data_IF_501699253947
#
_entry.id   IF_501699253947
#
_cell.length_a   1.000
_cell.length_b   1.000
_cell.length_c   1.000
_cell.angle_alpha   90.00
_cell.angle_beta   90.00
_cell.angle_gamma   90.00
#
_symmetry.space_group_name_H-M   'P 1'
#
loop_
_entity.id
_entity.type
_entity.pdbx_description
1 polymer ?
#
# COMPACT_ATOMS: atom_id res chain seq x y z
N UNK A 1 1.45 -29.32 -5.60
CA UNK A 1 0.64 -28.87 -4.72
C UNK A 1 0.01 -27.52 -4.83
N UNK A 2 -1.60 -27.58 -5.28
CA UNK A 2 -1.71 -26.33 -5.76
C UNK A 2 -2.21 -25.49 -3.90
N UNK A 3 -1.24 -24.41 -4.39
CA UNK A 3 -1.64 -23.64 -2.85
C UNK A 3 -3.02 -22.96 -3.06
N UNK A 4 -4.13 -23.03 -2.20
CA UNK A 4 -5.23 -22.75 -2.33
C UNK A 4 -5.57 -21.86 -1.03
N UNK A 5 -5.75 -20.42 -1.21
CA UNK A 5 -6.02 -19.61 -0.64
C UNK A 5 -7.51 -19.40 -0.25
N UNK A 6 -7.57 -19.41 1.00
CA UNK A 6 -8.88 -18.74 1.73
C UNK A 6 -9.27 -17.09 0.70
N UNK A 7 -10.43 -17.20 -0.06
CA UNK A 7 -10.80 -15.32 -0.62
C UNK A 7 -11.30 -14.40 0.42
N UNK A 8 -11.72 -15.57 1.82
CA UNK A 8 -12.20 -14.62 2.44
C UNK A 8 -10.80 -14.06 3.58
N UNK A 9 -9.95 -14.75 4.21
CA UNK A 9 -8.60 -14.26 4.44
C UNK A 9 -7.96 -13.10 3.47
N UNK A 10 -8.29 -13.11 2.21
CA UNK A 10 -7.42 -12.32 0.97
C UNK A 10 -8.43 -10.70 1.59
N UNK A 11 -9.78 -11.31 1.33
CA UNK A 11 -10.68 -10.15 1.35
C UNK A 11 -10.46 -9.37 2.88
N UNK A 12 -10.42 -9.87 4.11
CA UNK A 12 -10.11 -9.38 5.44
C UNK A 12 -9.20 -8.78 5.77
N UNK A 13 -7.72 -9.14 5.08
CA UNK A 13 -6.58 -8.04 4.83
C UNK A 13 -6.49 -7.14 4.06
N UNK A 14 -7.53 -7.36 2.69
CA UNK A 14 -7.30 -5.98 1.93
C UNK A 14 -8.18 -5.20 2.79
N UNK A 15 -9.43 -5.35 3.31
CA UNK A 15 -10.39 -4.42 4.38
C UNK A 15 -9.33 -3.74 5.27
N UNK A 16 -8.39 -4.41 6.24
CA UNK A 16 -7.67 -4.22 7.29
C UNK A 16 -6.79 -3.23 6.77
N UNK A 17 -5.92 -3.65 5.22
CA UNK A 17 -4.78 -2.16 4.41
C UNK A 17 -5.90 -1.32 4.27
N UNK A 18 -7.05 -1.14 3.71
CA UNK A 18 -8.09 -0.15 3.50
C UNK A 18 -8.35 0.91 4.46
N UNK A 19 -8.49 0.31 5.63
CA UNK A 19 -8.69 1.41 7.05
C UNK A 19 -7.52 1.66 7.31
N UNK A 20 -6.15 0.97 7.15
CA UNK A 20 -5.52 1.69 8.03
C UNK A 20 -4.63 2.56 7.01
N UNK A 21 -4.92 2.57 5.76
CA UNK A 21 -4.56 3.10 4.70
C UNK A 21 -5.54 4.88 4.74
N UNK A 22 -6.76 4.88 5.33
CA UNK A 22 -7.66 5.55 5.24
C UNK A 22 -6.87 6.61 6.27
N UNK A 23 -6.94 5.90 7.68
CA UNK A 23 -6.56 6.35 9.09
C UNK A 23 -5.51 7.55 8.26
N UNK A 24 -4.23 6.90 7.71
CA UNK A 24 -3.45 8.02 7.68
C UNK A 24 -3.33 9.00 6.36
N UNK A 25 -4.52 8.77 5.36
CA UNK A 25 -4.87 10.14 4.44
C UNK A 25 -5.70 11.34 5.25
N UNK A 26 -6.72 10.75 5.69
CA UNK A 26 -7.60 11.77 5.97
C UNK A 26 -7.04 12.84 7.03
N UNK A 27 -6.09 12.95 7.77
CA UNK A 27 -5.74 14.57 7.93
C UNK A 27 -4.98 14.92 6.93
N UNK A 28 -4.82 14.98 6.02
CA UNK A 28 -3.70 15.52 4.99
C UNK A 28 -5.27 16.03 4.07
N UNK A 29 -6.47 15.45 3.80
CA UNK A 29 -7.32 16.16 3.76
C UNK A 29 -8.17 17.12 3.30
N UNK A 30 -7.66 17.86 2.67
CA UNK A 30 -8.25 19.39 2.26
C UNK A 30 -7.26 20.45 3.13
N UNK A 31 -5.99 19.52 3.90
CA UNK A 31 -5.34 20.39 4.64
C UNK A 31 -4.14 21.19 3.59
N UNK A 32 -4.01 22.22 4.44
CA UNK A 32 -3.26 23.58 3.85
C UNK A 32 -1.57 22.82 3.40
N UNK A 33 -1.58 21.80 4.80
CA UNK A 33 -0.11 21.08 4.60
C UNK A 33 0.30 19.76 3.74
N UNK A 34 -0.33 19.61 2.47
CA UNK A 34 -0.52 18.50 2.14
C UNK A 34 0.37 18.85 1.23
N UNK A 35 1.80 18.45 1.13
CA UNK A 35 3.15 18.25 0.28
C UNK A 35 3.00 17.57 -0.90
N UNK A 36 3.31 17.78 -1.58
CA UNK A 36 3.59 17.17 -3.77
C UNK A 36 4.75 16.98 -3.98
N UNK A 37 4.96 15.96 -4.07
CA UNK A 37 6.30 16.25 -5.18
C UNK A 37 5.82 15.50 -6.60
N UNK A 38 6.75 15.70 -7.62
CA UNK A 38 6.83 14.92 -9.07
C UNK A 38 7.70 14.21 -8.78
N UNK A 39 7.19 13.08 -9.25
CA UNK A 39 8.05 11.39 -10.06
C UNK A 39 8.99 11.90 -11.30
N UNK A 40 8.38 12.78 -11.82
CA UNK A 40 9.11 13.14 -12.97
C UNK A 40 9.79 14.50 -13.16
N UNK A 41 11.06 14.44 -13.98
CA UNK A 41 11.78 15.68 -14.26
C UNK A 41 11.16 16.42 -15.16
N UNK A 42 10.49 15.86 -15.90
CA UNK A 42 9.34 16.80 -16.81
C UNK A 42 8.02 15.67 -16.93
N UNK A 43 7.30 16.50 -16.75
CA UNK A 43 5.64 15.76 -17.15
C UNK A 43 4.78 16.36 -15.66
N UNK A 44 3.81 15.29 -15.57
CA UNK A 44 2.41 15.17 -14.70
C UNK A 44 2.44 14.24 -13.92
N UNK A 45 3.64 13.63 -13.11
CA UNK A 45 3.21 12.66 -12.35
C UNK A 45 3.56 12.77 -10.51
N UNK A 46 2.01 13.62 -10.13
CA UNK A 46 2.27 13.95 -8.95
C UNK A 46 2.21 12.98 -7.39
N UNK A 47 2.78 12.88 -6.76
CA UNK A 47 2.72 12.26 -5.20
C UNK A 47 2.98 13.02 -3.97
N UNK A 48 1.69 12.69 -3.58
CA UNK A 48 1.83 13.01 -1.77
C UNK A 48 2.20 12.99 -0.98
N UNK A 49 2.64 13.70 0.39
CA UNK A 49 2.69 12.54 1.46
C UNK A 49 1.71 11.55 2.47
N UNK A 50 0.53 11.53 1.37
CA UNK A 50 -0.80 11.48 1.67
C UNK A 50 -0.58 9.73 0.98
N UNK A 51 -0.17 9.62 -0.35
CA UNK A 51 0.06 8.61 -0.83
C UNK A 51 1.06 7.66 -0.35
N UNK A 52 2.41 7.86 0.27
CA UNK A 52 3.43 7.39 0.32
C UNK A 52 3.06 6.84 1.77
N UNK A 53 2.25 7.83 2.57
CA UNK A 53 2.03 7.05 4.18
C UNK A 53 0.68 5.98 3.73
N UNK A 54 0.26 6.11 2.98
CA UNK A 54 -1.22 5.00 2.71
C UNK A 54 -0.44 3.84 2.40
N UNK A 55 0.36 3.87 1.31
CA UNK A 55 1.49 2.38 0.97
C UNK A 55 1.62 2.12 1.84
N UNK A 56 2.75 2.74 2.44
CA UNK A 56 3.62 2.56 4.11
C UNK A 56 2.90 1.83 4.83
N UNK A 57 1.79 2.27 4.95
CA UNK A 57 0.73 1.51 6.31
C UNK A 57 0.29 0.20 5.60
N UNK A 58 -0.47 0.26 4.51
CA UNK A 58 -0.70 -0.79 3.91
C UNK A 58 0.13 -2.23 3.79
N UNK A 59 1.40 -1.96 3.59
CA UNK A 59 2.43 -2.36 3.68
C UNK A 59 3.13 -2.94 4.73
N UNK A 60 2.51 -2.51 6.32
CA UNK A 60 3.33 -2.74 7.54
C UNK A 60 1.77 -3.90 7.73
N UNK A 61 0.62 -4.03 6.97
CA UNK A 61 -0.40 -4.88 7.48
C UNK A 61 -0.01 -6.03 6.78
N UNK A 62 0.13 -6.36 5.47
CA UNK A 62 0.75 -7.03 4.83
C UNK A 62 2.26 -7.79 5.19
N UNK A 63 2.77 -7.34 5.99
CA UNK A 63 4.19 -7.85 6.27
C UNK A 63 3.31 -8.13 7.49
N UNK A 64 2.91 -8.16 8.56
CA UNK A 64 2.34 -8.71 9.22
C UNK A 64 1.35 -9.62 9.16
N UNK A 65 0.18 -9.75 8.08
CA UNK A 65 -0.84 -10.73 8.13
C UNK A 65 -0.59 -11.75 6.81
N UNK A 66 0.81 -11.29 6.03
CA UNK A 66 0.95 -11.90 5.08
C UNK A 66 2.27 -11.91 4.52
N UNK A 67 3.64 -12.09 5.79
CA UNK A 67 4.85 -11.59 5.18
C UNK A 67 5.28 -12.38 4.00
N UNK A 68 4.81 -13.67 4.02
CA UNK A 68 5.00 -14.44 2.24
C UNK A 68 4.78 -14.19 1.08
N UNK A 69 3.85 -13.11 0.69
CA UNK A 69 3.60 -12.47 -0.09
C UNK A 69 4.28 -11.67 -1.08
N UNK A 70 4.37 -11.13 -2.35
CA UNK A 70 5.19 -10.76 -2.78
C UNK A 70 4.32 -8.78 -2.61
N UNK A 71 4.87 -7.98 -3.31
CA UNK A 71 4.48 -6.21 -2.75
C UNK A 71 4.90 -5.68 -3.90
N UNK A 72 4.25 -5.87 -4.91
CA UNK A 72 4.55 -4.47 -6.08
C UNK A 72 3.27 -2.78 -5.58
N UNK A 73 4.50 -2.30 -5.44
CA UNK A 73 3.28 -0.35 -5.31
C UNK A 73 4.46 0.19 -5.54
N UNK A 74 3.48 1.31 -5.55
CA UNK A 74 3.63 2.33 -6.89
C UNK A 74 4.28 3.29 -6.36
N UNK A 75 4.62 3.72 -4.55
CA UNK A 75 5.77 4.27 -4.06
C UNK A 75 6.82 3.86 -3.51
N UNK A 76 6.96 2.60 -3.24
CA UNK A 76 7.94 1.78 -2.55
C UNK A 76 8.77 0.88 -3.55
N UNK A 77 8.06 0.54 -4.59
CA UNK A 77 8.40 -0.73 -5.41
C UNK A 77 8.22 -2.36 -5.41
N UNK A 78 9.06 -2.73 -5.72
CA UNK A 78 9.30 -4.06 -5.46
C UNK A 78 9.55 -4.39 -4.20
N UNK A 79 9.09 -5.95 -3.59
CA UNK A 79 9.06 -6.08 -2.60
C UNK A 79 8.93 -8.34 -2.85
N UNK A 80 10.30 -8.24 -2.81
CA UNK A 80 10.20 -10.30 -3.19
C UNK A 80 9.26 -11.62 -1.98
N UNK A 81 8.72 -11.91 -2.65
CA UNK A 81 7.83 -13.23 -1.82
C UNK A 81 7.73 -14.20 -2.10
N UNK A 82 7.40 -15.45 -1.08
CA UNK A 82 7.26 -16.71 -1.32
C UNK A 82 6.59 -17.68 -1.50
N UNK A 83 5.28 -16.67 -1.45
CA UNK A 83 3.94 -17.72 -1.59
C UNK A 83 3.69 -17.85 -2.80
N UNK A 84 4.05 -16.66 -3.76
CA UNK A 84 3.61 -16.93 -5.07
C UNK A 84 2.35 -16.28 -5.50
N UNK A 85 1.99 -15.62 -4.49
CA UNK A 85 0.81 -14.08 -4.74
C UNK A 85 1.41 -12.79 -4.23
N UNK A 86 0.97 -11.68 -5.35
CA UNK A 86 1.78 -10.64 -5.26
C UNK A 86 0.42 -9.22 -4.76
#
# INVERSE_FOLDING_TARGET
MCMTYDINDLLDVANEMADAARATILPYFRSAQLVTDNKLASGFDPVTQADRAAEQAMRAVLAKRRPDDAVLGEEFGMTSGRSGLT
#
